data_IF_367362699299
#
_entry.id   IF_367362699299
#
_cell.length_a   1.000
_cell.length_b   1.000
_cell.length_c   1.000
_cell.angle_alpha   90.00
_cell.angle_beta   90.00
_cell.angle_gamma   90.00
#
_symmetry.space_group_name_H-M   'P 1'
#
loop_
_entity.id
_entity.type
_entity.pdbx_description
1 polymer ?
#
# COMPACT_ATOMS: atom_id res chain seq x y z
N UNK A 1 69.69 42.84 -18.25
CA UNK A 1 68.57 41.72 -18.91
C UNK A 1 67.50 41.24 -18.01
N UNK A 2 66.84 42.15 -17.18
CA UNK A 2 65.64 41.50 -15.95
C UNK A 2 64.57 41.67 -15.99
N UNK A 3 63.64 41.85 -17.57
CA UNK A 3 62.50 41.80 -17.53
C UNK A 3 61.95 40.72 -18.05
N UNK A 4 62.81 39.67 -18.33
CA UNK A 4 62.34 38.48 -19.11
C UNK A 4 61.73 37.29 -18.33
N UNK A 5 62.09 37.43 -16.58
CA UNK A 5 61.89 36.49 -15.85
C UNK A 5 60.54 36.69 -15.45
N UNK A 6 59.91 37.40 -15.59
CA UNK A 6 58.53 38.46 -14.98
C UNK A 6 57.88 37.78 -15.80
N UNK A 7 57.47 37.59 -16.92
CA UNK A 7 56.94 37.32 -17.77
C UNK A 7 56.23 35.92 -17.84
N UNK A 8 57.48 35.14 -17.20
CA UNK A 8 57.66 33.59 -17.24
C UNK A 8 56.21 33.49 -16.36
N UNK A 9 56.25 33.93 -15.14
CA UNK A 9 56.06 33.43 -13.56
C UNK A 9 54.35 34.53 -14.27
N UNK A 10 53.93 35.24 -14.71
CA UNK A 10 52.64 35.50 -15.39
C UNK A 10 51.88 34.63 -15.70
N UNK A 11 52.93 33.77 -16.25
CA UNK A 11 52.36 32.17 -17.53
C UNK A 11 52.18 31.44 -16.42
N UNK A 12 52.74 31.06 -15.44
CA UNK A 12 53.18 29.88 -14.54
C UNK A 12 51.74 30.05 -13.73
N UNK A 13 51.19 31.31 -13.46
CA UNK A 13 50.05 31.49 -12.04
C UNK A 13 48.86 31.52 -12.89
N UNK A 14 48.53 32.02 -14.07
CA UNK A 14 47.14 31.79 -14.93
C UNK A 14 47.41 30.36 -15.25
N UNK A 15 47.83 29.36 -15.63
CA UNK A 15 47.84 28.16 -15.56
C UNK A 15 47.26 27.41 -14.37
N UNK A 16 48.23 27.85 -13.25
CA UNK A 16 48.04 27.20 -11.77
C UNK A 16 45.87 27.90 -11.42
N UNK A 17 45.80 28.89 -12.12
CA UNK A 17 44.70 29.28 -11.39
C UNK A 17 43.14 28.94 -12.57
N UNK A 18 43.82 28.80 -14.05
CA UNK A 18 42.90 28.12 -14.71
C UNK A 18 43.00 26.03 -13.92
N UNK A 19 43.30 25.47 -13.47
CA UNK A 19 43.52 24.61 -13.13
C UNK A 19 42.72 24.56 -11.71
N UNK A 20 42.72 25.58 -10.54
CA UNK A 20 41.94 25.33 -9.47
C UNK A 20 40.54 25.72 -10.33
N UNK A 21 40.38 26.54 -11.04
CA UNK A 21 39.05 27.05 -11.64
C UNK A 21 38.33 25.77 -12.49
N UNK A 22 39.36 24.75 -12.64
CA UNK A 22 38.36 23.24 -13.32
C UNK A 22 38.81 22.91 -12.80
N UNK A 23 39.04 22.54 -11.53
CA UNK A 23 39.54 21.49 -10.57
C UNK A 23 38.05 21.39 -9.43
N UNK A 24 37.36 22.90 -9.17
CA UNK A 24 36.41 23.59 -8.39
C UNK A 24 34.82 23.10 -8.91
N UNK A 25 34.99 23.68 -10.65
CA UNK A 25 33.70 22.99 -11.49
C UNK A 25 33.88 21.54 -11.29
N UNK A 26 34.50 20.81 -11.61
CA UNK A 26 34.51 19.48 -11.85
C UNK A 26 33.87 18.61 -10.57
N UNK A 27 34.04 19.06 -9.52
CA UNK A 27 34.13 18.64 -8.11
C UNK A 27 32.32 19.12 -7.73
N UNK A 28 31.96 20.05 -8.04
CA UNK A 28 31.18 21.46 -8.17
C UNK A 28 29.82 20.07 -9.18
N UNK A 29 30.24 20.09 -10.26
CA UNK A 29 29.46 19.02 -11.27
C UNK A 29 29.16 17.58 -10.50
N UNK A 30 30.39 17.25 -9.60
CA UNK A 30 30.13 15.66 -9.53
C UNK A 30 29.17 15.25 -8.08
N UNK A 31 29.00 16.63 -7.49
CA UNK A 31 27.82 16.72 -5.64
C UNK A 31 26.77 16.51 -6.41
N UNK A 32 26.27 17.38 -8.04
CA UNK A 32 25.28 17.33 -8.18
C UNK A 32 24.09 16.16 -8.40
N UNK A 33 24.99 15.85 -9.54
CA UNK A 33 24.58 13.94 -10.10
C UNK A 33 23.83 13.22 -8.84
N UNK A 34 24.37 13.73 -7.26
CA UNK A 34 23.78 13.12 -6.64
C UNK A 34 22.51 13.08 -5.99
N UNK A 35 21.72 14.42 -6.49
CA UNK A 35 20.79 14.23 -6.02
C UNK A 35 19.15 13.45 -6.37
N UNK A 36 19.91 13.24 -7.31
CA UNK A 36 18.50 11.87 -8.03
C UNK A 36 17.71 11.24 -7.24
N UNK A 37 17.51 11.49 -6.30
CA UNK A 37 16.90 10.83 -5.45
C UNK A 37 15.20 11.41 -5.28
N UNK A 38 14.90 12.64 -6.21
CA UNK A 38 13.77 13.30 -6.37
C UNK A 38 12.58 12.57 -7.19
N UNK A 39 12.69 11.56 -8.38
CA UNK A 39 12.07 11.26 -9.27
C UNK A 39 11.17 10.21 -8.29
N UNK A 40 12.18 9.48 -7.43
CA UNK A 40 11.22 8.25 -6.35
C UNK A 40 10.51 8.39 -5.40
N UNK A 41 10.52 9.96 -4.79
CA UNK A 41 9.90 10.33 -4.04
C UNK A 41 8.18 10.91 -4.50
N UNK A 42 8.10 11.02 -5.79
CA UNK A 42 7.11 11.16 -6.67
C UNK A 42 6.26 10.14 -7.17
N UNK A 43 7.16 9.33 -7.29
CA UNK A 43 6.85 7.62 -7.74
C UNK A 43 6.17 6.99 -6.41
N UNK A 44 6.60 7.11 -5.43
CA UNK A 44 5.92 6.33 -4.31
C UNK A 44 4.58 7.29 -3.62
N UNK A 45 4.68 8.47 -3.65
CA UNK A 45 3.14 9.31 -3.81
C UNK A 45 2.13 8.73 -4.28
N UNK A 46 2.56 8.49 -5.49
CA UNK A 46 1.34 8.45 -6.66
C UNK A 46 0.89 6.65 -6.47
N UNK A 47 2.05 5.70 -6.07
CA UNK A 47 1.50 4.21 -5.68
C UNK A 47 0.98 4.33 -4.34
N UNK A 48 1.25 5.38 -3.16
CA UNK A 48 0.88 5.40 -1.68
C UNK A 48 -1.39 5.63 -2.04
N UNK A 49 -1.13 6.47 -3.19
CA UNK A 49 -2.69 6.89 -3.56
C UNK A 49 -3.25 5.91 -4.35
N UNK A 50 -2.46 4.64 -4.70
CA UNK A 50 -3.63 3.53 -5.33
C UNK A 50 -3.82 2.40 -4.81
N UNK A 51 -2.81 2.41 -3.75
CA UNK A 51 -2.63 1.27 -2.46
C UNK A 51 -3.76 1.61 -1.24
N UNK A 52 -4.15 3.18 -1.34
CA UNK A 52 -5.05 3.55 -0.12
C UNK A 52 -6.81 3.75 -0.33
N UNK A 53 -6.57 3.58 -2.00
CA UNK A 53 -7.70 3.61 -2.89
C UNK A 53 -8.02 2.39 -3.02
N UNK A 54 -7.34 1.04 -3.24
CA UNK A 54 -7.48 -0.34 -3.08
C UNK A 54 -8.09 -0.47 -1.39
N UNK A 55 -7.81 -0.30 -0.89
CA UNK A 55 -7.59 -1.11 0.55
C UNK A 55 -9.05 0.19 0.91
N UNK A 56 -9.43 0.92 0.59
CA UNK A 56 -10.74 1.64 1.11
C UNK A 56 -11.86 1.06 -0.08
N UNK A 57 -11.38 0.60 -0.54
CA UNK A 57 -12.99 0.12 -2.10
C UNK A 57 -12.99 -1.58 -1.36
N UNK A 58 -11.96 -2.22 -0.78
CA UNK A 58 -11.96 -3.64 -0.37
C UNK A 58 -12.75 -3.31 1.10
N UNK A 59 -12.19 -2.95 1.93
CA UNK A 59 -12.87 -2.60 2.91
C UNK A 59 -14.23 -2.06 2.70
N UNK A 60 -14.74 -1.29 2.05
CA UNK A 60 -16.47 -0.33 1.96
C UNK A 60 -16.90 -1.87 1.42
N UNK A 61 -16.58 -2.74 0.23
CA UNK A 61 -17.26 -3.67 -0.54
C UNK A 61 -17.36 -5.17 0.51
N UNK A 62 -16.39 -5.30 1.16
CA UNK A 62 -16.37 -6.14 2.21
C UNK A 62 -17.39 -5.50 3.48
N UNK A 63 -17.74 -4.06 3.96
CA UNK A 63 -18.49 -3.89 4.98
C UNK A 63 -19.64 -4.23 4.31
N UNK A 64 -20.38 -3.89 3.07
CA UNK A 64 -21.11 -3.87 2.23
C UNK A 64 -22.17 -5.57 2.28
N UNK A 65 -20.64 -6.42 1.87
CA UNK A 65 -21.20 -7.62 2.28
C UNK A 65 -21.56 -8.12 3.32
N UNK A 66 -20.61 -7.99 4.30
CA UNK A 66 -20.99 -8.65 5.68
C UNK A 66 -22.33 -7.90 6.57
N UNK A 67 -22.87 -6.52 6.21
CA UNK A 67 -23.87 -6.18 6.07
C UNK A 67 -25.59 -6.84 5.94
N UNK A 68 -24.96 -7.29 4.62
CA UNK A 68 -26.62 -7.75 4.03
C UNK A 68 -26.29 -9.38 4.67
N UNK A 69 -25.23 -9.90 4.81
CA UNK A 69 -25.37 -11.32 5.35
C UNK A 69 -26.02 -11.19 6.43
N UNK A 70 -24.97 -10.36 7.83
CA UNK A 70 -26.01 -10.04 8.89
C UNK A 70 -27.35 -9.83 8.57
N UNK A 71 -28.09 -8.99 7.59
CA UNK A 71 -29.51 -8.91 8.07
C UNK A 71 -29.96 -10.18 7.22
N UNK A 72 -29.82 -10.54 6.32
CA UNK A 72 -29.97 -11.90 6.09
C UNK A 72 -30.07 -13.05 7.13
N UNK A 73 -29.17 -12.99 7.77
CA UNK A 73 -29.10 -14.33 9.07
C UNK A 73 -29.59 -13.67 9.98
N UNK A 74 -30.22 -12.50 9.99
CA UNK A 74 -31.36 -11.91 11.38
C UNK A 74 -30.45 -11.51 12.25
N UNK A 75 -29.42 -10.79 11.85
CA UNK A 75 -28.67 -9.61 12.82
C UNK A 75 -27.60 -10.82 13.35
N UNK A 76 -27.23 -12.16 13.44
CA UNK A 76 -26.36 -13.14 13.76
C UNK A 76 -25.32 -13.22 12.52
N UNK A 77 -24.03 -13.64 12.63
CA UNK A 77 -22.90 -13.70 12.10
C UNK A 77 -22.70 -15.39 11.50
N UNK A 78 -23.71 -16.44 12.64
CA UNK A 78 -24.22 -17.86 11.93
C UNK A 78 -25.61 -18.01 12.36
N UNK A 79 -26.22 -19.16 11.80
CA UNK A 79 -27.27 -19.71 12.03
C UNK A 79 -27.36 -20.24 13.47
N UNK A 80 -28.05 -20.03 14.53
CA UNK A 80 -27.84 -20.69 15.74
C UNK A 80 -28.97 -21.16 16.53
N UNK A 81 -29.41 -22.22 17.21
CA UNK A 81 -30.63 -22.39 17.51
C UNK A 81 -31.80 -22.57 16.55
N UNK A 82 -32.73 -22.35 16.82
CA UNK A 82 -34.16 -22.43 15.92
C UNK A 82 -34.10 -21.30 14.45
N UNK A 83 -34.00 -21.94 13.41
CA UNK A 83 -33.98 -21.14 11.98
C UNK A 83 -34.67 -21.74 11.31
N UNK A 84 -34.82 -20.48 10.05
CA UNK A 84 -35.43 -20.65 9.08
C UNK A 84 -34.47 -21.02 7.94
N UNK A 85 -35.14 -22.44 7.22
CA UNK A 85 -34.06 -23.18 6.55
C UNK A 85 -35.04 -23.40 5.42
N UNK A 86 -34.53 -22.86 4.39
CA UNK A 86 -36.16 -22.96 3.05
C UNK A 86 -33.99 -23.09 1.78
N UNK A 87 -35.34 -23.97 0.30
CA UNK A 87 -33.81 -23.35 -0.53
C UNK A 87 -33.08 -22.10 -1.19
N UNK A 88 -34.03 -21.14 -0.86
CA UNK A 88 -33.55 -19.66 -1.53
C UNK A 88 -32.66 -18.76 -0.31
N UNK A 89 -33.27 -19.24 1.24
CA UNK A 89 -32.37 -18.65 2.23
C UNK A 89 -32.68 -18.96 3.56
N UNK A 90 -31.47 -18.46 4.63
CA UNK A 90 -31.26 -19.09 5.71
C UNK A 90 -31.39 -18.06 6.82
N UNK A 91 -32.28 -18.15 7.49
CA UNK A 91 -31.79 -16.67 8.68
C UNK A 91 -32.55 -17.47 9.80
N UNK A 92 -32.18 -16.85 11.18
CA UNK A 92 -32.08 -16.97 12.42
C UNK A 92 -33.76 -16.40 12.83
N UNK A 93 -34.31 -16.75 13.34
CA UNK A 93 -35.82 -16.74 13.79
C UNK A 93 -35.47 -15.30 14.67
N UNK A 94 -36.25 -13.86 14.67
CA UNK A 94 -36.45 -13.08 15.80
C UNK A 94 -37.47 -13.08 16.48
N UNK A 95 -38.43 -13.79 16.45
CA UNK A 95 -38.99 -14.41 17.80
C UNK A 95 -39.88 -15.97 17.33
N UNK A 96 -39.98 -16.67 18.44
CA UNK A 96 -39.74 -18.19 18.78
C UNK A 96 -40.50 -18.53 19.75
N UNK A 97 -41.25 -19.45 19.56
CA UNK A 97 -42.25 -19.96 20.65
C UNK A 97 -43.01 -18.70 21.26
N UNK A 98 -42.78 -17.36 21.41
CA UNK A 98 -43.36 -16.22 21.80
C UNK A 98 -41.71 -15.55 22.40
N UNK A 99 -40.98 -16.30 22.35
CA UNK A 99 -39.44 -15.44 23.18
C UNK A 99 -39.28 -14.87 21.96
N UNK A 100 -38.65 -13.57 22.30
CA UNK A 100 -37.76 -12.44 20.96
C UNK A 100 -36.42 -13.02 21.56
N UNK A 101 -35.59 -13.19 20.16
CA UNK A 101 -34.15 -13.66 19.85
C UNK A 101 -33.42 -12.65 19.48
N UNK A 102 -34.65 -11.16 18.94
CA UNK A 102 -33.42 -9.98 18.48
C UNK A 102 -32.50 -9.54 19.34
N UNK A 103 -31.16 -9.71 18.35
CA UNK A 103 -30.29 -9.85 18.52
C UNK A 103 -29.88 -8.02 18.60
N UNK A 104 -29.29 -7.63 20.28
CA UNK A 104 -28.94 -6.26 20.24
C UNK A 104 -28.01 -5.87 19.07
N UNK A 105 -27.77 -4.07 19.45
CA UNK A 105 -26.84 -3.14 18.44
C UNK A 105 -25.93 -3.83 18.62
N UNK A 106 -25.30 -4.45 19.75
CA UNK A 106 -23.65 -4.67 20.27
C UNK A 106 -23.36 -5.63 20.06
N UNK A 107 -24.53 -6.73 19.85
CA UNK A 107 -24.24 -8.07 19.54
C UNK A 107 -24.13 -8.19 18.41
N UNK A 108 -24.92 -7.21 17.09
CA UNK A 108 -25.04 -7.49 15.81
C UNK A 108 -23.26 -6.25 15.72
N UNK A 109 -23.28 -5.36 16.05
CA UNK A 109 -21.58 -5.37 16.21
C UNK A 109 -20.53 -6.01 16.17
N UNK A 110 -20.53 -6.93 17.34
CA UNK A 110 -19.70 -7.73 17.79
C UNK A 110 -19.72 -9.25 16.08
N UNK A 111 -20.55 -9.42 15.64
CA UNK A 111 -21.27 -10.51 14.22
C UNK A 111 -20.49 -9.74 13.66
N UNK A 112 -20.74 -8.56 13.46
CA UNK A 112 -20.56 -8.09 12.31
C UNK A 112 -18.67 -7.84 12.18
N UNK A 113 -17.92 -7.71 13.13
CA UNK A 113 -16.81 -7.62 13.31
C UNK A 113 -16.19 -9.01 12.91
N UNK A 114 -16.88 -10.10 13.28
CA UNK A 114 -16.11 -11.73 13.08
C UNK A 114 -16.91 -11.60 11.39
N UNK A 115 -17.54 -11.06 10.87
CA UNK A 115 -17.61 -11.17 8.94
C UNK A 115 -16.83 -10.28 8.56
N UNK A 116 -16.65 -9.24 9.28
CA UNK A 116 -15.56 -8.39 8.55
C UNK A 116 -14.22 -9.05 9.19
N UNK A 117 -13.34 -9.81 9.62
CA UNK A 117 -12.34 -10.48 10.08
C UNK A 117 -12.44 -11.40 9.13
N UNK A 118 -13.65 -12.35 8.81
CA UNK A 118 -13.47 -13.50 8.11
C UNK A 118 -13.38 -13.25 6.43
N UNK A 119 -13.69 -11.70 6.61
CA UNK A 119 -13.91 -11.51 4.64
C UNK A 119 -12.50 -10.53 4.40
N UNK A 120 -12.22 -9.68 4.96
CA UNK A 120 -11.53 -8.55 4.78
C UNK A 120 -10.09 -9.18 3.85
N UNK A 121 -9.51 -10.31 4.57
CA UNK A 121 -8.64 -11.33 3.76
C UNK A 121 -9.13 -11.62 2.52
N UNK A 122 -10.00 -11.82 2.11
CA UNK A 122 -10.35 -12.22 0.65
C UNK A 122 -10.42 -11.49 -0.33
N UNK A 123 -10.69 -9.97 0.07
CA UNK A 123 -10.15 -9.36 -1.12
C UNK A 123 -8.56 -8.46 -1.03
N UNK A 124 -8.02 -9.08 0.05
CA UNK A 124 -6.52 -8.39 0.07
C UNK A 124 -5.42 -9.44 -0.91
N UNK A 125 -4.81 -9.22 -1.67
CA UNK A 125 -4.27 -9.59 -2.19
C UNK A 125 -3.08 -10.90 -0.97
N UNK A 126 -2.19 -12.00 -1.59
CA UNK A 126 -2.12 -12.59 -0.85
C UNK A 126 -0.37 -12.15 -0.10
N UNK A 127 -0.38 -11.77 1.19
CA UNK A 127 1.29 -10.97 1.63
C UNK A 127 2.10 -11.90 1.50
N UNK A 128 3.17 -12.25 0.56
CA UNK A 128 4.08 -12.63 -0.33
C UNK A 128 5.49 -12.27 1.13
N UNK A 129 5.20 -12.55 2.04
CA UNK A 129 6.35 -12.07 3.17
C UNK A 129 7.64 -11.94 2.49
N UNK A 130 8.04 -13.11 1.74
CA UNK A 130 9.11 -13.48 1.65
C UNK A 130 9.89 -12.20 0.17
N UNK A 131 9.22 -11.27 0.00
CA UNK A 131 9.69 -9.86 -0.86
C UNK A 131 9.32 -8.37 0.12
N UNK A 132 8.92 -8.51 1.09
CA UNK A 132 8.37 -7.22 1.74
C UNK A 132 9.54 -7.17 3.30
N UNK A 133 10.97 -6.86 2.44
CA UNK A 133 11.97 -6.66 2.82
C UNK A 133 11.74 -5.02 3.97
N UNK A 134 11.32 -5.01 4.92
CA UNK A 134 11.13 -3.82 5.52
C UNK A 134 12.61 -3.99 6.59
N UNK A 135 13.73 -3.21 5.92
CA UNK A 135 14.59 -2.67 6.78
C UNK A 135 14.51 -1.16 7.35
N UNK A 136 14.49 -1.02 8.52
CA UNK A 136 14.35 0.20 9.15
C UNK A 136 13.11 1.19 8.47
N UNK A 137 12.12 0.82 8.86
CA UNK A 137 10.73 0.96 8.54
C UNK A 137 10.75 1.41 6.75
N UNK A 138 11.43 1.40 6.07
CA UNK A 138 11.56 1.48 4.77
C UNK A 138 11.05 0.11 3.71
N UNK A 139 10.11 0.35 3.52
CA UNK A 139 9.56 -0.97 2.32
C UNK A 139 10.23 -0.45 1.40
N UNK A 140 10.57 -1.68 0.75
CA UNK A 140 11.76 -1.33 -1.22
C UNK A 140 10.61 -1.43 -1.73
N UNK A 141 10.22 -0.16 -2.38
CA UNK A 141 9.62 -0.20 -3.78
C UNK A 141 9.40 -1.25 -4.50
N UNK A 142 10.60 -1.30 -4.99
CA UNK A 142 10.70 -2.44 -6.02
C UNK A 142 10.38 -3.98 -5.61
N UNK A 143 9.99 -4.09 -4.46
CA UNK A 143 10.07 -5.50 -4.48
C UNK A 143 8.23 -5.65 -4.06
N UNK A 144 7.97 -4.47 -3.75
CA UNK A 144 6.03 -4.65 -3.41
C UNK A 144 5.18 -3.86 -4.51
N UNK A 145 5.92 -3.43 -5.70
CA UNK A 145 5.23 -3.32 -6.85
C UNK A 145 5.23 -4.75 -7.69
N UNK A 146 6.20 -5.20 -7.61
CA UNK A 146 6.31 -6.89 -8.70
C UNK A 146 5.69 -7.55 -8.50
N UNK A 147 5.45 -7.99 -6.56
CA UNK A 147 4.03 -8.69 -6.64
C UNK A 147 2.75 -8.28 -6.75
N UNK A 148 2.85 -6.99 -6.60
CA UNK A 148 0.96 -6.52 -7.00
C UNK A 148 0.85 -6.34 -8.08
N UNK A 149 1.71 -6.35 -9.55
CA UNK A 149 1.96 -6.12 -10.71
C UNK A 149 1.52 -7.48 -11.42
N UNK A 150 1.84 -8.38 -10.90
CA UNK A 150 1.57 -10.31 -11.30
C UNK A 150 -0.01 -10.40 -11.11
N UNK A 151 -0.82 -10.21 -10.29
CA UNK A 151 -2.39 -10.30 -10.22
C UNK A 151 -2.93 -9.33 -11.34
N UNK A 152 -2.34 -8.22 -12.11
CA UNK A 152 -3.14 -7.66 -13.01
C UNK A 152 -3.43 -8.50 -14.32
N UNK A 153 -2.21 -9.17 -14.79
CA UNK A 153 -1.85 -9.64 -16.21
C UNK A 153 -2.47 -11.09 -16.03
N UNK A 154 -3.19 -11.52 -14.86
CA UNK A 154 -3.34 -12.88 -14.89
C UNK A 154 -5.04 -12.82 -14.90
N UNK A 155 -6.33 -12.72 -15.58
CA UNK A 155 -7.32 -12.57 -15.53
C UNK A 155 -7.79 -14.29 -15.40
N UNK A 156 -7.78 -14.98 -14.15
CA UNK A 156 -8.26 -16.05 -14.20
C UNK A 156 -9.79 -16.35 -14.42
N UNK A 157 -10.15 -16.68 -15.73
CA UNK A 157 -11.04 -17.37 -16.42
C UNK A 157 -10.83 -18.97 -15.83
N UNK A 158 -11.76 -18.94 -14.40
CA UNK A 158 -12.23 -20.00 -14.03
C UNK A 158 -13.83 -20.34 -14.14
N UNK A 159 -14.33 -21.20 -15.11
CA UNK A 159 -15.74 -21.82 -15.55
C UNK A 159 -15.99 -22.09 -13.70
#
# INVERSE_FOLDING_TARGET
MEKRGQVSIFIVLGVVILLIIASLLFLSGVVQTSSLEQDDAVDLQRHAVYVQQYVDNCVEDTAAKSLVTLGYRGGKDALVGPFFDEEFFDSNYVLYNGDSHVATVQEMESHLEGLMDKHVQDCLPPADNNNILVENDIVNPGTLFQSLRMNHDNPTTDV
#
